data_IF_195567882561
#
_entry.id   IF_195567882561
#
_cell.length_a   1.000
_cell.length_b   1.000
_cell.length_c   1.000
_cell.angle_alpha   90.00
_cell.angle_beta   90.00
_cell.angle_gamma   90.00
#
_symmetry.space_group_name_H-M   'P 1'
#
loop_
_entity.id
_entity.type
_entity.pdbx_description
1 polymer ?
#
# COMPACT_ATOMS: atom_id res chain seq x y z
N UNK A 1 -0.79 -4.31 -34.29
CA UNK A 1 0.03 -5.48 -34.35
C UNK A 1 1.24 -4.85 -35.18
N UNK A 2 2.27 -4.70 -33.74
CA UNK A 2 3.89 -4.25 -33.56
C UNK A 2 4.46 -5.22 -32.15
N UNK A 3 5.08 -5.98 -32.99
CA UNK A 3 5.85 -6.71 -32.05
C UNK A 3 6.82 -6.46 -31.67
N UNK A 4 7.22 -5.60 -30.29
CA UNK A 4 8.24 -5.12 -29.66
C UNK A 4 8.92 -6.38 -29.05
N UNK A 5 9.82 -6.74 -29.83
CA UNK A 5 10.97 -7.54 -29.20
C UNK A 5 12.00 -6.81 -29.29
N UNK A 6 12.02 -6.43 -27.95
CA UNK A 6 13.06 -6.16 -26.85
C UNK A 6 13.33 -5.39 -25.95
N UNK A 7 14.36 -6.17 -24.68
CA UNK A 7 15.07 -6.59 -25.23
C UNK A 7 15.26 -7.60 -23.44
N UNK A 8 14.80 -8.70 -23.16
CA UNK A 8 15.01 -9.56 -22.30
C UNK A 8 16.52 -10.67 -22.39
N UNK A 9 17.23 -9.99 -23.17
CA UNK A 9 18.49 -10.84 -23.21
C UNK A 9 19.77 -10.36 -22.57
N UNK A 10 20.10 -8.93 -22.17
CA UNK A 10 20.68 -7.95 -21.66
C UNK A 10 21.12 -8.46 -20.21
N UNK A 11 20.02 -8.95 -19.26
CA UNK A 11 20.29 -8.78 -17.78
C UNK A 11 20.83 -10.04 -17.70
N UNK A 12 20.89 -11.58 -18.42
CA UNK A 12 21.24 -12.69 -18.32
C UNK A 12 22.38 -12.78 -18.72
N UNK A 13 23.45 -11.99 -18.73
CA UNK A 13 24.86 -11.87 -19.42
C UNK A 13 25.66 -10.72 -18.07
N UNK A 14 25.04 -10.37 -17.25
CA UNK A 14 25.64 -9.36 -16.48
C UNK A 14 26.70 -10.39 -14.94
N UNK A 15 27.75 -9.40 -15.03
CA UNK A 15 27.96 -10.20 -13.19
C UNK A 15 27.44 -9.28 -12.50
N UNK A 16 27.60 -9.88 -11.04
CA UNK A 16 26.88 -9.45 -10.05
C UNK A 16 27.65 -8.09 -9.63
N UNK A 17 28.53 -7.64 -10.11
CA UNK A 17 29.18 -6.04 -9.97
C UNK A 17 28.10 -5.20 -10.98
N UNK A 18 28.13 -5.58 -12.23
CA UNK A 18 27.28 -4.49 -13.25
C UNK A 18 25.93 -4.42 -12.34
N UNK A 19 25.35 -5.75 -12.11
CA UNK A 19 24.29 -5.30 -11.41
C UNK A 19 23.55 -4.43 -10.18
N UNK A 20 25.09 -4.28 -9.33
CA UNK A 20 25.27 -3.68 -8.27
C UNK A 20 25.57 -2.25 -9.20
N UNK A 21 25.75 -2.04 -9.81
CA UNK A 21 25.84 -0.79 -10.45
C UNK A 21 25.10 -0.29 -10.69
N UNK A 22 24.53 -1.02 -11.51
CA UNK A 22 22.67 -0.95 -12.17
C UNK A 22 21.78 -0.63 -11.26
N UNK A 23 21.70 -0.96 -10.12
CA UNK A 23 20.56 -0.91 -8.83
C UNK A 23 20.72 0.59 -8.05
N UNK A 24 22.58 0.78 -8.13
CA UNK A 24 22.89 2.19 -7.24
C UNK A 24 22.09 3.13 -8.58
N UNK A 25 21.96 3.17 -9.82
CA UNK A 25 21.62 3.93 -10.89
C UNK A 25 20.20 4.16 -10.98
N UNK A 26 19.68 2.76 -10.43
CA UNK A 26 18.27 2.98 -10.30
C UNK A 26 17.61 3.45 -9.04
N UNK A 27 18.13 3.30 -7.98
CA UNK A 27 18.41 3.51 -6.54
C UNK A 27 17.98 4.97 -6.44
N UNK A 28 19.16 5.86 -7.11
CA UNK A 28 19.45 6.83 -7.62
C UNK A 28 18.37 7.61 -8.22
N UNK A 29 18.28 7.43 -9.37
CA UNK A 29 17.10 7.60 -10.40
C UNK A 29 15.93 8.09 -9.73
N UNK A 30 15.17 6.97 -8.77
CA UNK A 30 13.89 6.77 -7.83
C UNK A 30 14.24 7.66 -6.45
N UNK A 31 15.68 8.25 -6.14
CA UNK A 31 15.86 8.64 -5.00
C UNK A 31 15.30 7.49 -3.33
N UNK A 32 15.57 6.30 -3.78
CA UNK A 32 15.09 5.17 -2.96
C UNK A 32 16.27 4.16 -2.54
N UNK A 33 16.45 3.72 -1.22
CA UNK A 33 17.33 2.85 -1.13
C UNK A 33 17.60 1.80 -1.38
N UNK A 34 18.48 1.19 -2.00
CA UNK A 34 17.99 0.00 -2.77
C UNK A 34 19.10 -1.57 -2.17
N UNK A 35 18.79 -2.19 -1.64
CA UNK A 35 19.61 -3.26 -0.84
C UNK A 35 20.63 -4.26 -1.76
N UNK A 36 22.24 -4.00 -2.08
CA UNK A 36 23.22 -4.55 -3.36
C UNK A 36 23.48 -5.96 -2.61
N UNK A 37 22.87 -6.55 -1.45
CA UNK A 37 23.31 -7.68 -1.10
C UNK A 37 22.47 -8.77 -1.23
N UNK A 38 23.02 -9.76 -1.46
CA UNK A 38 22.27 -10.48 -2.48
C UNK A 38 23.38 -11.73 -3.45
N UNK A 39 22.16 -12.48 -3.96
CA UNK A 39 23.05 -13.61 -4.64
C UNK A 39 22.69 -13.02 -6.27
N UNK A 40 23.60 -12.96 -7.28
CA UNK A 40 23.50 -12.90 -8.73
C UNK A 40 22.10 -12.63 -9.39
N UNK A 41 21.33 -13.86 -9.55
CA UNK A 41 19.95 -13.69 -9.39
C UNK A 41 18.91 -12.99 -8.76
N UNK A 42 18.74 -12.76 -7.35
CA UNK A 42 18.23 -11.68 -6.62
C UNK A 42 18.19 -10.23 -7.39
N UNK A 43 19.82 -10.05 -7.39
CA UNK A 43 20.09 -8.47 -7.56
C UNK A 43 19.26 -8.52 -9.25
N UNK A 44 19.78 -9.01 -9.93
CA UNK A 44 18.99 -9.46 -11.52
C UNK A 44 17.39 -9.25 -11.83
N UNK A 45 16.89 -10.22 -10.67
CA UNK A 45 15.31 -9.86 -10.69
C UNK A 45 14.88 -8.14 -10.17
N UNK A 46 16.03 -7.43 -8.95
CA UNK A 46 15.59 -6.45 -8.37
C UNK A 46 15.64 -4.99 -10.17
N UNK A 47 16.93 -5.88 -10.37
CA UNK A 47 16.89 -4.62 -11.60
C UNK A 47 15.91 -4.35 -12.59
N UNK A 48 15.24 -5.86 -13.17
CA UNK A 48 14.10 -6.21 -13.73
C UNK A 48 13.12 -5.41 -13.24
N UNK A 49 12.77 -5.44 -12.18
CA UNK A 49 11.44 -4.89 -11.12
C UNK A 49 11.73 -3.23 -11.16
N UNK A 50 12.42 -2.70 -11.09
CA UNK A 50 12.80 -1.27 -10.89
C UNK A 50 12.91 -0.66 -12.52
N UNK A 51 13.36 -1.27 -13.09
CA UNK A 51 13.63 -0.85 -14.69
C UNK A 51 11.96 -0.77 -15.47
N UNK A 52 11.40 -1.71 -15.24
CA UNK A 52 10.07 -2.20 -15.25
C UNK A 52 9.30 -0.48 -14.47
N UNK A 53 9.22 -0.40 -13.67
CA UNK A 53 8.76 0.94 -13.00
C UNK A 53 9.22 2.08 -13.40
N UNK A 54 10.42 1.79 -13.55
CA UNK A 54 11.12 3.40 -14.84
C UNK A 54 10.63 3.30 -16.23
N UNK A 55 10.37 2.00 -16.84
CA UNK A 55 9.68 2.00 -17.79
C UNK A 55 8.85 2.91 -18.50
N UNK A 56 7.66 2.25 -17.58
CA UNK A 56 6.07 2.94 -17.25
C UNK A 56 6.22 4.40 -16.92
N UNK A 57 7.18 5.02 -16.26
CA UNK A 57 7.26 6.52 -15.88
C UNK A 57 7.82 7.14 -17.40
N UNK A 58 8.18 6.63 -18.04
CA UNK A 58 9.11 7.59 -19.34
C UNK A 58 7.79 8.31 -20.26
N UNK A 59 6.89 8.13 -19.96
CA UNK A 59 6.05 8.94 -20.60
C UNK A 59 5.55 10.18 -19.89
N UNK A 60 6.01 10.91 -19.32
CA UNK A 60 6.03 12.55 -18.76
C UNK A 60 7.27 12.66 -18.62
N UNK A 61 8.25 13.05 -19.21
CA UNK A 61 9.67 13.27 -19.42
C UNK A 61 9.34 14.91 -20.03
N UNK A 62 8.82 15.97 -19.88
CA UNK A 62 8.53 17.03 -20.38
C UNK A 62 7.93 18.07 -19.22
N UNK A 63 8.64 19.10 -18.68
CA UNK A 63 9.07 20.46 -18.77
C UNK A 63 9.28 20.89 -17.56
N UNK A 64 10.41 21.48 -17.68
CA UNK A 64 11.00 22.58 -17.23
C UNK A 64 11.26 22.40 -15.77
N UNK A 65 12.46 22.42 -14.91
CA UNK A 65 12.73 23.58 -14.38
C UNK A 65 12.69 25.15 -14.44
N UNK A 66 12.86 26.02 -13.68
CA UNK A 66 12.94 26.00 -12.82
C UNK A 66 12.67 27.04 -11.90
N UNK A 67 12.92 27.72 -10.63
CA UNK A 67 12.76 29.34 -9.46
C UNK A 67 11.59 28.84 -8.33
N UNK A 68 12.37 29.04 -7.41
CA UNK A 68 12.12 29.74 -6.10
C UNK A 68 10.88 30.66 -5.99
N UNK A 69 10.01 30.68 -4.69
CA UNK A 69 9.50 31.34 -4.11
C UNK A 69 9.21 31.52 -3.00
N UNK A 70 9.96 31.81 -2.20
CA UNK A 70 10.11 32.36 -0.60
C UNK A 70 8.16 32.22 -0.45
N UNK A 71 7.69 32.19 0.33
CA UNK A 71 6.28 32.75 0.61
C UNK A 71 6.12 32.45 2.11
N UNK A 72 7.15 33.31 2.86
CA UNK A 72 6.46 33.71 4.27
C UNK A 72 4.99 34.57 3.97
N UNK A 73 4.32 34.08 4.41
CA UNK A 73 3.19 34.86 5.45
C UNK A 73 1.98 34.58 5.89
N UNK A 74 1.79 33.84 6.93
CA UNK A 74 0.46 33.76 7.59
C UNK A 74 -0.77 33.58 7.68
N UNK A 75 -1.48 32.74 8.79
CA UNK A 75 -2.69 32.12 8.95
C UNK A 75 -2.00 30.39 9.40
N UNK A 76 -2.63 30.22 10.52
CA UNK A 76 -3.81 30.90 11.51
C UNK A 76 -3.37 29.76 12.92
N UNK A 77 -3.57 30.53 13.77
CA UNK A 77 -3.84 29.93 15.01
C UNK A 77 -4.84 28.69 15.30
N UNK A 78 -4.72 28.05 15.62
CA UNK A 78 -5.44 27.16 16.59
C UNK A 78 -4.62 25.88 17.88
N UNK A 79 -4.56 26.87 19.16
CA UNK A 79 -4.50 26.16 20.15
C UNK A 79 -5.64 25.45 20.63
N UNK A 80 -6.37 24.16 20.02
CA UNK A 80 -6.99 23.36 20.65
C UNK A 80 -6.94 22.20 20.84
N UNK A 81 -6.46 21.87 22.26
CA UNK A 81 -7.43 20.56 22.94
C UNK A 81 -6.48 18.90 21.98
N UNK A 82 -5.82 18.71 23.44
CA UNK A 82 -5.42 17.33 23.10
C UNK A 82 -6.71 17.04 24.29
N UNK A 83 -8.09 16.69 23.68
CA UNK A 83 -9.22 15.61 23.66
C UNK A 83 -8.80 14.12 22.96
N UNK A 84 -8.70 13.74 24.20
CA UNK A 84 -8.83 12.42 24.17
C UNK A 84 -9.20 11.39 22.67
N UNK A 85 -8.79 10.28 22.63
CA UNK A 85 -9.37 9.68 21.33
C UNK A 85 -10.82 9.32 21.98
N UNK A 86 -11.20 9.58 21.17
CA UNK A 86 -13.35 9.57 21.17
C UNK A 86 -13.07 8.05 21.17
N UNK A 87 -13.33 7.45 22.38
CA UNK A 87 -13.51 5.98 22.15
C UNK A 87 -15.10 5.77 21.98
N UNK A 88 -15.04 5.80 20.99
CA UNK A 88 -16.31 4.84 19.84
C UNK A 88 -16.63 3.90 20.90
N UNK A 89 -17.51 4.27 21.99
CA UNK A 89 -18.17 2.93 22.50
C UNK A 89 -19.02 2.85 21.54
N UNK A 90 -18.49 1.68 20.99
CA UNK A 90 -19.33 0.91 20.76
C UNK A 90 -20.03 0.15 21.28
N UNK A 91 -21.15 0.28 21.04
CA UNK A 91 -22.65 -0.20 21.98
C UNK A 91 -22.45 -1.68 22.16
N UNK A 92 -22.10 -2.10 22.65
CA UNK A 92 -21.35 -3.68 22.93
C UNK A 92 -22.71 -4.72 22.60
N UNK A 93 -24.24 -4.21 23.47
CA UNK A 93 -25.47 -4.07 23.28
C UNK A 93 -25.63 -5.11 22.12
N UNK A 94 -25.77 -4.58 21.16
CA UNK A 94 -25.78 -4.80 20.10
C UNK A 94 -25.74 -5.42 18.39
N UNK A 95 -24.51 -5.92 19.00
CA UNK A 95 -23.26 -6.41 18.06
C UNK A 95 -23.53 -7.74 17.19
N UNK A 96 -23.78 -7.80 15.74
CA UNK A 96 -24.45 -8.70 15.25
C UNK A 96 -23.13 -9.43 14.56
N UNK A 97 -23.70 -11.08 14.37
CA UNK A 97 -22.11 -11.90 13.67
C UNK A 97 -22.54 -11.98 12.44
N UNK A 98 -21.78 -11.37 11.71
CA UNK A 98 -21.61 -11.81 10.20
C UNK A 98 -20.13 -12.29 9.79
N UNK A 99 -20.29 -12.39 8.59
CA UNK A 99 -19.14 -13.88 7.68
C UNK A 99 -18.56 -12.68 6.66
N UNK A 100 -17.31 -12.41 6.94
CA UNK A 100 -16.94 -11.25 6.01
C UNK A 100 -16.64 -12.89 4.17
N UNK A 101 -17.11 -11.99 2.90
CA UNK A 101 -16.22 -12.62 1.83
C UNK A 101 -15.50 -12.65 1.19
N UNK A 102 -14.86 -11.37 1.74
CA UNK A 102 -13.73 -10.51 0.80
C UNK A 102 -11.97 -10.22 2.35
N UNK A 103 -11.24 -10.31 1.77
CA UNK A 103 -10.21 -9.79 3.08
C UNK A 103 -11.00 -8.33 3.05
N UNK A 104 -11.02 -8.01 4.19
CA UNK A 104 -11.57 -6.58 4.43
C UNK A 104 -10.69 -5.92 6.23
N UNK A 105 -10.45 -4.85 5.69
CA UNK A 105 -10.00 -3.97 7.26
C UNK A 105 -10.60 -3.66 7.91
N UNK A 106 -11.27 -3.62 8.84
CA UNK A 106 -12.70 -3.05 10.07
C UNK A 106 -11.95 -3.20 11.32
N UNK A 107 -12.52 -2.62 12.10
CA UNK A 107 -12.62 -2.25 13.66
C UNK A 107 -13.52 -3.34 13.98
N UNK A 108 -13.56 -4.87 14.17
CA UNK A 108 -14.74 -5.43 14.69
C UNK A 108 -14.45 -6.60 15.95
N UNK A 109 -14.87 -6.97 16.75
CA UNK A 109 -14.62 -8.33 17.27
C UNK A 109 -15.29 -9.18 17.00
N UNK A 110 -14.07 -10.48 17.55
CA UNK A 110 -13.97 -12.09 16.96
C UNK A 110 -15.36 -12.22 17.79
N UNK A 111 -15.64 -13.07 16.82
CA UNK A 111 -17.17 -13.44 16.79
C UNK A 111 -17.36 -14.59 18.42
N UNK A 112 -16.36 -15.55 18.73
CA UNK A 112 -16.22 -16.21 19.87
C UNK A 112 -15.71 -15.54 21.21
N UNK A 113 -14.11 -14.66 20.30
CA UNK A 113 -12.96 -14.51 21.68
C UNK A 113 -13.54 -13.07 22.07
N UNK A 114 -14.55 -12.14 21.07
CA UNK A 114 -14.44 -10.97 21.81
C UNK A 114 -13.62 -10.09 21.51
N UNK A 115 -12.51 -10.57 20.75
CA UNK A 115 -11.08 -9.41 20.92
C UNK A 115 -11.32 -8.79 19.69
N UNK A 116 -10.79 -7.35 19.74
CA UNK A 116 -10.82 -6.74 18.68
C UNK A 116 -9.85 -6.91 17.16
N UNK A 117 -10.33 -7.09 16.09
CA UNK A 117 -9.98 -7.65 14.91
C UNK A 117 -9.70 -6.89 13.98
N UNK A 118 -9.08 -6.15 13.70
CA UNK A 118 -8.30 -4.69 12.64
C UNK A 118 -8.32 -5.60 11.10
N UNK A 119 -8.30 -6.83 11.12
CA UNK A 119 -8.63 -7.51 9.77
C UNK A 119 -8.92 -9.00 9.54
N UNK A 120 -9.78 -9.14 8.79
CA UNK A 120 -11.01 -10.44 8.42
C UNK A 120 -10.67 -11.28 7.27
N UNK A 121 -10.17 -12.11 7.20
CA UNK A 121 -10.21 -13.24 6.16
C UNK A 121 -11.48 -13.75 5.90
N UNK A 122 -11.54 -13.80 3.93
CA UNK A 122 -12.98 -14.37 3.41
C UNK A 122 -13.20 -15.73 5.04
N UNK A 123 -14.49 -16.27 4.54
CA UNK A 123 -15.10 -17.00 6.06
C UNK A 123 -15.11 -16.79 7.41
N UNK A 124 -14.24 -15.74 7.83
CA UNK A 124 -14.20 -15.96 9.10
C UNK A 124 -15.30 -14.96 10.01
N UNK A 125 -16.23 -15.41 10.61
CA UNK A 125 -17.20 -14.62 11.30
C UNK A 125 -16.66 -13.38 12.55
N UNK A 126 -17.25 -12.56 12.47
CA UNK A 126 -16.98 -11.48 13.33
C UNK A 126 -18.37 -10.49 13.71
N UNK A 127 -17.95 -9.97 14.58
CA UNK A 127 -19.11 -8.93 15.03
C UNK A 127 -18.94 -7.44 15.18
N UNK A 128 -19.84 -6.84 14.49
CA UNK A 128 -20.22 -5.69 14.12
C UNK A 128 -21.50 -5.32 14.55
N UNK A 129 -21.80 -3.90 14.62
CA UNK A 129 -22.95 -3.05 15.07
C UNK A 129 -24.07 -3.18 13.67
N UNK A 130 -24.79 -3.05 13.88
CA UNK A 130 -25.75 -3.52 12.87
C UNK A 130 -25.93 -2.44 12.05
N UNK A 131 -26.10 -1.30 12.18
CA UNK A 131 -25.83 -0.35 10.93
C UNK A 131 -24.52 -0.65 9.77
N UNK A 132 -23.37 -1.35 10.61
CA UNK A 132 -22.12 -1.47 9.70
C UNK A 132 -22.38 -2.88 8.94
N UNK A 133 -22.87 -3.68 9.76
CA UNK A 133 -23.18 -5.05 8.95
C UNK A 133 -24.42 -4.97 8.04
N UNK A 134 -25.37 -4.16 8.18
CA UNK A 134 -26.06 -3.81 6.94
C UNK A 134 -25.06 -2.98 5.57
N UNK A 135 -24.75 -2.21 5.95
CA UNK A 135 -23.32 -1.57 4.96
C UNK A 135 -22.54 -2.47 4.40
N UNK A 136 -22.12 -3.58 5.05
CA UNK A 136 -21.42 -4.95 4.74
C UNK A 136 -21.71 -5.72 3.61
N UNK A 137 -23.10 -5.58 3.74
CA UNK A 137 -23.93 -6.71 3.06
C UNK A 137 -24.25 -6.08 1.84
N UNK A 138 -24.51 -5.04 1.91
CA UNK A 138 -25.27 -4.20 0.98
C UNK A 138 -24.27 -3.94 -0.27
N UNK A 139 -22.88 -3.88 0.41
CA UNK A 139 -21.68 -4.02 -0.89
C UNK A 139 -21.12 -4.97 -1.23
N UNK A 140 -21.56 -5.91 -0.15
CA UNK A 140 -21.55 -7.77 -1.04
C UNK A 140 -19.86 -7.90 0.30
N UNK A 141 -19.77 -7.14 1.48
CA UNK A 141 -18.68 -7.29 1.56
C UNK A 141 -18.56 -8.49 2.84
N UNK A 142 -19.88 -8.72 3.40
CA UNK A 142 -20.05 -9.64 4.29
C UNK A 142 -21.10 -10.28 4.17
N UNK A 143 -21.67 -11.13 4.73
CA UNK A 143 -22.91 -12.07 4.66
C UNK A 143 -23.23 -12.33 6.23
N UNK A 144 -24.74 -11.81 6.42
CA UNK A 144 -25.80 -12.32 7.48
C UNK A 144 -25.80 -13.54 7.99
N UNK A 145 -25.30 -13.99 9.43
CA UNK A 145 -24.99 -15.64 9.84
C UNK A 145 -26.77 -15.70 10.72
#
# INVERSE_FOLDING_TARGET
MALRGHCFSVEESMTKDELIASLRSLGEQLNRDVSLTGTKEELALRVAELKEELDDTDETAGQDTPLSRENVLTGHENEVGSAQPDTVILDTSELVTVVALVKLHTDALHATRDEPVAFVLPGTAFRVSAGVAAEMTERGLARMQ
#
